data_IF_698297822868
#
_entry.id   IF_698297822868
#
_cell.length_a   1.000
_cell.length_b   1.000
_cell.length_c   1.000
_cell.angle_alpha   90.00
_cell.angle_beta   90.00
_cell.angle_gamma   90.00
#
_symmetry.space_group_name_H-M   'P 1'
#
loop_
_entity.id
_entity.type
_entity.pdbx_description
1 polymer ?
#
# COMPACT_ATOMS: atom_id res chain seq x y z
N UNK A 1 4.52 -20.82 -32.23
CA UNK A 1 4.42 -19.50 -31.03
C UNK A 1 3.83 -18.07 -31.70
N UNK A 2 2.91 -18.01 -31.38
CA UNK A 2 1.91 -16.73 -31.76
C UNK A 2 2.44 -15.69 -30.30
N UNK A 3 2.35 -14.28 -30.89
CA UNK A 3 2.76 -12.99 -30.38
C UNK A 3 2.25 -13.46 -28.97
N UNK A 4 0.98 -13.14 -29.06
CA UNK A 4 -0.02 -13.60 -27.93
C UNK A 4 0.07 -14.13 -26.90
N UNK A 5 0.73 -16.18 -27.23
CA UNK A 5 0.87 -16.75 -26.45
C UNK A 5 2.23 -16.32 -25.62
N UNK A 6 3.12 -15.95 -26.06
CA UNK A 6 4.47 -15.03 -25.80
C UNK A 6 3.56 -14.03 -24.26
N UNK A 7 3.01 -13.20 -25.19
CA UNK A 7 2.62 -12.24 -23.69
C UNK A 7 1.92 -13.17 -22.67
N UNK A 8 0.96 -13.90 -23.01
CA UNK A 8 -0.30 -14.58 -21.92
C UNK A 8 0.67 -15.22 -20.98
N UNK A 9 1.60 -16.11 -21.49
CA UNK A 9 2.82 -16.29 -20.66
C UNK A 9 3.90 -15.76 -20.02
N UNK A 10 4.15 -14.56 -20.06
CA UNK A 10 4.96 -13.38 -19.28
C UNK A 10 3.73 -12.59 -18.36
N UNK A 11 3.06 -12.57 -18.91
CA UNK A 11 1.36 -11.79 -18.17
C UNK A 11 1.43 -12.74 -16.61
N UNK A 12 1.77 -14.04 -16.97
CA UNK A 12 1.32 -14.83 -15.96
C UNK A 12 2.43 -15.08 -15.12
N UNK A 13 3.84 -15.06 -15.25
CA UNK A 13 5.09 -15.26 -14.31
C UNK A 13 5.04 -13.42 -13.74
N UNK A 14 4.47 -12.86 -14.38
CA UNK A 14 4.55 -11.62 -13.67
C UNK A 14 3.11 -11.62 -12.92
N UNK A 15 2.07 -12.33 -12.95
CA UNK A 15 0.93 -12.25 -11.98
C UNK A 15 1.70 -12.95 -10.72
N UNK A 16 1.97 -14.24 -10.87
CA UNK A 16 2.82 -14.74 -10.02
C UNK A 16 3.65 -14.50 -9.07
N UNK A 17 4.10 -13.72 -9.05
CA UNK A 17 5.14 -12.65 -8.53
C UNK A 17 4.90 -11.72 -7.98
N UNK A 18 3.63 -10.57 -8.81
CA UNK A 18 3.06 -9.84 -8.27
C UNK A 18 2.37 -10.45 -6.73
N UNK A 19 1.59 -11.48 -6.89
CA UNK A 19 0.74 -11.90 -6.24
C UNK A 19 1.48 -12.02 -4.54
N UNK A 20 2.36 -12.61 -4.98
CA UNK A 20 3.84 -13.06 -4.04
C UNK A 20 3.93 -11.69 -3.37
N UNK A 21 4.27 -10.79 -4.01
CA UNK A 21 4.64 -9.50 -3.52
C UNK A 21 3.58 -8.79 -2.42
N UNK A 22 2.49 -8.85 -3.06
CA UNK A 22 1.16 -8.48 -2.38
C UNK A 22 0.97 -9.07 -1.28
N UNK A 23 1.13 -10.51 -0.97
CA UNK A 23 1.16 -11.15 0.16
C UNK A 23 1.95 -11.09 1.57
N UNK A 24 3.40 -10.86 1.22
CA UNK A 24 4.08 -10.39 2.12
C UNK A 24 3.74 -8.92 2.29
N UNK A 25 3.35 -8.13 1.69
CA UNK A 25 2.91 -6.32 2.10
C UNK A 25 1.52 -7.04 3.26
N UNK A 26 1.05 -7.62 2.53
CA UNK A 26 -0.81 -7.50 3.86
C UNK A 26 -0.20 -8.47 4.91
N UNK A 27 1.27 -9.06 4.92
CA UNK A 27 1.72 -10.05 6.17
C UNK A 27 2.80 -9.01 6.96
N UNK A 28 3.08 -7.65 6.35
CA UNK A 28 3.61 -7.02 7.04
C UNK A 28 5.30 -7.54 6.91
N UNK A 29 5.11 -8.40 6.01
CA UNK A 29 6.93 -8.86 5.86
C UNK A 29 7.81 -7.88 4.80
N UNK A 30 8.57 -7.11 5.33
CA UNK A 30 8.61 -6.28 4.85
C UNK A 30 10.30 -6.77 4.38
N UNK A 31 11.08 -7.50 5.21
CA UNK A 31 12.22 -8.54 4.48
C UNK A 31 12.04 -9.15 3.07
N UNK A 32 10.87 -9.74 2.98
CA UNK A 32 10.54 -10.65 2.33
C UNK A 32 10.01 -9.69 1.21
N UNK A 33 9.54 -8.77 1.53
CA UNK A 33 8.93 -7.95 0.08
C UNK A 33 10.19 -7.23 -0.66
N UNK A 34 11.32 -6.95 0.10
CA UNK A 34 12.54 -6.17 -0.49
C UNK A 34 12.75 -7.46 -1.19
N UNK A 35 12.92 -8.17 -0.76
CA UNK A 35 13.70 -9.70 -1.20
C UNK A 35 13.16 -10.10 -2.70
N UNK A 36 12.35 -10.08 -2.56
CA UNK A 36 11.14 -10.24 -3.90
C UNK A 36 11.15 -9.13 -4.81
N UNK A 37 11.64 -8.29 -4.68
CA UNK A 37 11.94 -6.59 -5.43
C UNK A 37 13.07 -6.93 -5.91
N UNK A 38 14.08 -7.19 -4.90
CA UNK A 38 15.59 -7.50 -5.72
C UNK A 38 15.59 -8.69 -6.43
N UNK A 39 15.26 -9.97 -6.41
CA UNK A 39 15.18 -10.96 -7.06
C UNK A 39 14.54 -10.27 -8.69
N UNK A 40 13.25 -9.63 -8.46
CA UNK A 40 13.07 -9.07 -9.69
C UNK A 40 14.32 -8.00 -10.67
N UNK A 41 14.75 -6.96 -9.82
CA UNK A 41 16.42 -6.62 -10.04
C UNK A 41 16.86 -7.40 -10.89
N UNK A 42 17.27 -8.45 -10.31
CA UNK A 42 18.79 -9.38 -10.53
C UNK A 42 18.18 -10.00 -11.63
N UNK A 43 17.00 -10.81 -12.12
CA UNK A 43 16.96 -10.88 -13.24
C UNK A 43 16.59 -9.90 -14.20
N UNK A 44 17.23 -8.82 -14.23
CA UNK A 44 17.02 -7.83 -15.13
C UNK A 44 15.96 -6.74 -15.87
N UNK A 45 15.05 -6.97 -14.58
CA UNK A 45 13.74 -5.97 -14.75
C UNK A 45 14.23 -4.63 -14.36
N UNK A 46 14.00 -3.74 -15.00
CA UNK A 46 13.92 -1.90 -14.65
C UNK A 46 13.07 -1.34 -13.86
N UNK A 47 13.56 -0.70 -12.98
CA UNK A 47 12.90 -0.62 -11.47
C UNK A 47 11.99 -0.05 -11.84
N UNK A 48 11.70 1.50 -12.68
CA UNK A 48 10.54 2.17 -12.91
C UNK A 48 9.52 1.23 -13.40
N UNK A 49 9.74 0.30 -14.61
CA UNK A 49 9.07 -0.18 -15.02
C UNK A 49 8.11 -1.52 -14.00
N UNK A 50 9.07 -1.98 -13.14
CA UNK A 50 8.81 -2.77 -12.20
C UNK A 50 7.24 -2.16 -11.31
N UNK A 51 7.56 -1.06 -10.95
CA UNK A 51 6.82 -0.27 -10.20
C UNK A 51 5.01 0.33 -11.03
N UNK A 52 5.70 0.39 -12.31
CA UNK A 52 4.23 0.58 -12.99
C UNK A 52 3.75 -0.80 -13.06
N UNK A 53 4.22 -2.10 -13.46
CA UNK A 53 3.66 -2.97 -13.50
C UNK A 53 2.78 -3.33 -12.28
N UNK A 54 3.50 -3.49 -11.37
CA UNK A 54 2.89 -3.62 -9.89
C UNK A 54 2.01 -3.03 -9.69
N UNK A 55 1.99 -1.43 -9.64
CA UNK A 55 0.38 -0.32 -10.06
C UNK A 55 -0.56 -0.69 -10.67
N UNK A 56 -0.45 -1.46 -11.65
CA UNK A 56 -1.41 -1.68 -12.93
C UNK A 56 -1.48 -2.95 -12.59
N UNK A 57 -1.14 -3.92 -11.76
CA UNK A 57 -1.62 -4.95 -11.47
C UNK A 57 -2.51 -5.23 -10.20
N UNK A 58 -2.13 -4.42 -9.20
CA UNK A 58 -3.19 -3.75 -7.99
C UNK A 58 -4.20 -3.18 -8.80
N UNK A 59 -4.51 -2.20 -10.17
CA UNK A 59 -5.07 -1.69 -10.43
C UNK A 59 -6.46 -2.21 -11.21
N UNK A 60 -5.97 -3.57 -11.29
CA UNK A 60 -6.41 -5.06 -12.15
C UNK A 60 -7.53 -5.11 -10.74
N UNK A 61 -6.23 -5.63 -9.68
CA UNK A 61 -7.30 -6.11 -8.92
C UNK A 61 -8.78 -5.39 -8.04
N UNK A 62 -8.91 -4.08 -8.18
CA UNK A 62 -9.63 -3.07 -7.77
C UNK A 62 -10.51 -3.09 -8.45
N UNK A 63 -10.65 -3.10 -9.90
CA UNK A 63 -11.52 -3.41 -11.03
C UNK A 63 -11.92 -4.54 -10.62
N UNK A 64 -11.62 -5.53 -10.02
CA UNK A 64 -12.35 -6.70 -9.70
C UNK A 64 -13.36 -6.50 -8.75
N UNK A 65 -12.36 -5.98 -8.10
CA UNK A 65 -13.33 -5.72 -6.72
C UNK A 65 -14.80 -4.90 -6.51
N UNK A 66 -14.65 -4.37 -8.02
CA UNK A 66 -15.35 -2.74 -8.05
C UNK A 66 -16.56 -3.12 -8.51
N UNK A 67 -16.62 -4.38 -9.64
CA UNK A 67 -17.85 -4.67 -10.64
C UNK A 67 -17.41 -7.10 -11.00
N UNK A 68 -18.62 -6.74 -11.28
CA UNK A 68 -18.72 -8.46 -11.30
C UNK A 68 -18.80 -8.22 -13.16
N UNK A 69 -19.19 -7.40 -13.98
CA UNK A 69 -19.38 -7.43 -15.19
C UNK A 69 -18.08 -6.64 -15.88
N UNK A 70 -16.85 -6.48 -15.45
CA UNK A 70 -15.71 -6.09 -15.48
C UNK A 70 -14.54 -7.10 -16.48
N UNK A 71 -15.42 -8.29 -16.59
CA UNK A 71 -14.62 -9.44 -16.99
C UNK A 71 -13.98 -9.45 -19.17
N UNK A 72 -15.09 -8.22 -19.18
CA UNK A 72 -14.92 -7.91 -20.64
C UNK A 72 -14.08 -6.75 -21.00
N UNK A 73 -13.72 -6.17 -19.82
CA UNK A 73 -12.92 -4.82 -19.98
C UNK A 73 -11.70 -5.51 -20.14
N UNK A 74 -11.24 -6.71 -19.02
CA UNK A 74 -9.77 -6.75 -18.48
C UNK A 74 -8.82 -8.31 -19.93
N UNK A 75 -9.43 -8.17 -20.76
CA UNK A 75 -8.92 -9.12 -21.80
C UNK A 75 -7.97 -10.05 -21.23
N UNK A 76 -9.08 -11.14 -20.78
CA UNK A 76 -7.73 -11.89 -19.94
C UNK A 76 -8.24 -13.10 -20.40
N UNK A 77 -7.34 -14.48 -19.96
CA UNK A 77 -7.86 -15.55 -20.05
C UNK A 77 -8.63 -15.92 -18.43
N UNK A 78 -9.62 -16.26 -18.70
CA UNK A 78 -10.68 -17.25 -17.93
C UNK A 78 -9.67 -17.43 -16.67
N UNK A 79 -8.80 -18.63 -16.70
CA UNK A 79 -8.12 -18.72 -15.61
C UNK A 79 -6.82 -17.49 -15.15
N UNK A 80 -6.80 -16.91 -15.78
CA UNK A 80 -6.08 -15.55 -14.70
C UNK A 80 -7.31 -14.86 -13.94
N UNK A 81 -7.85 -14.61 -14.95
CA UNK A 81 -9.15 -13.61 -14.29
C UNK A 81 -9.88 -14.50 -12.80
N UNK A 82 -9.74 -15.93 -13.10
CA UNK A 82 -10.12 -16.62 -11.72
C UNK A 82 -8.93 -16.26 -10.25
N UNK A 83 -7.64 -16.58 -10.92
CA UNK A 83 -6.78 -16.35 -9.77
C UNK A 83 -6.57 -15.20 -9.46
N UNK A 84 -6.71 -14.01 -10.45
CA UNK A 84 -6.79 -12.12 -9.98
C UNK A 84 -8.12 -12.09 -9.10
N UNK A 85 -9.61 -13.06 -8.88
CA UNK A 85 -10.37 -12.89 -8.11
C UNK A 85 -10.48 -13.25 -7.16
N UNK A 86 -9.19 -14.55 -7.02
CA UNK A 86 -8.75 -15.05 -5.69
C UNK A 86 -8.02 -13.68 -4.97
N UNK A 87 -7.04 -13.47 -5.21
CA UNK A 87 -6.13 -12.71 -4.74
C UNK A 87 -7.13 -11.18 -4.23
N UNK A 88 -7.95 -11.04 -5.35
CA UNK A 88 -9.01 -9.30 -4.77
C UNK A 88 -9.23 -9.90 -3.55
N UNK A 89 -9.40 -11.17 -3.07
CA UNK A 89 -10.49 -10.90 -2.18
C UNK A 89 -9.72 -10.90 -0.88
N UNK A 90 -8.45 -11.33 -1.22
CA UNK A 90 -7.21 -10.92 0.74
C UNK A 90 -7.62 -9.80 0.91
N UNK A 91 -7.33 -8.32 -0.09
CA UNK A 91 -7.07 -7.14 0.62
C UNK A 91 -8.49 -6.24 0.50
N UNK A 92 -8.50 -5.31 1.52
CA UNK A 92 -9.71 -4.51 1.42
C UNK A 92 -9.45 -3.41 0.42
N UNK A 93 -10.66 -3.21 -0.08
CA UNK A 93 -10.59 -1.99 -1.69
C UNK A 93 -9.73 -0.75 -0.95
N UNK A 94 -10.26 -0.36 0.50
CA UNK A 94 -9.90 1.15 0.91
C UNK A 94 -7.97 0.69 1.14
N UNK A 95 -7.55 -0.38 1.61
CA UNK A 95 -5.90 -0.66 1.75
C UNK A 95 -5.66 -1.01 0.15
N UNK A 96 -6.20 -1.36 -0.95
CA UNK A 96 -5.65 -1.36 -2.17
C UNK A 96 -5.60 0.22 -2.81
N UNK A 97 -6.55 0.94 -2.55
CA UNK A 97 -6.19 2.16 -2.81
C UNK A 97 -5.13 2.66 -2.41
N UNK A 98 -5.13 2.30 -1.35
CA UNK A 98 -3.83 3.19 -0.26
C UNK A 98 -2.47 3.09 -1.03
N UNK A 99 -2.20 1.76 -1.32
CA UNK A 99 -0.97 0.97 -2.11
C UNK A 99 -0.84 1.57 -3.38
N UNK A 100 -2.20 1.24 -3.86
CA UNK A 100 -1.88 1.93 -5.59
C UNK A 100 -1.55 3.32 -5.33
N UNK A 101 -2.14 4.37 -4.76
CA UNK A 101 -1.66 5.76 -4.75
C UNK A 101 -0.27 5.73 -4.08
N UNK A 102 0.28 5.10 -3.00
CA UNK A 102 1.69 5.26 -2.86
C UNK A 102 2.49 4.68 -3.99
N UNK A 103 2.23 3.79 -4.72
CA UNK A 103 3.13 3.42 -6.09
C UNK A 103 2.91 4.17 -7.25
N UNK A 104 1.71 4.57 -7.35
CA UNK A 104 1.52 6.10 -8.33
C UNK A 104 2.47 7.19 -8.18
N UNK A 105 2.48 7.49 -7.02
CA UNK A 105 3.50 8.56 -6.68
C UNK A 105 5.04 8.22 -6.39
N UNK A 106 5.35 6.75 -6.28
CA UNK A 106 6.54 6.24 -6.54
C UNK A 106 7.17 6.37 -8.07
N UNK A 107 5.79 5.54 -8.71
CA UNK A 107 6.01 6.01 -10.06
C UNK A 107 6.61 7.38 -10.72
N UNK A 108 6.30 8.22 -10.39
CA UNK A 108 6.84 9.38 -10.84
C UNK A 108 8.12 10.07 -10.38
N UNK A 109 8.28 9.99 -9.18
CA UNK A 109 9.25 9.49 -8.30
C UNK A 109 10.40 9.00 -8.83
N UNK A 110 10.26 7.98 -9.34
CA UNK A 110 11.74 6.90 -9.72
C UNK A 110 12.12 7.41 -11.15
N UNK A 111 11.46 8.33 -12.08
CA UNK A 111 11.74 8.39 -13.35
C UNK A 111 12.76 9.49 -13.01
N UNK A 112 12.79 10.39 -12.33
CA UNK A 112 14.17 11.22 -11.94
C UNK A 112 14.74 11.06 -11.17
N UNK A 113 15.01 9.97 -10.38
CA UNK A 113 15.81 9.77 -8.91
C UNK A 113 17.32 9.28 -9.37
N UNK A 114 18.09 9.60 -8.66
CA UNK A 114 19.35 8.75 -8.97
C UNK A 114 19.59 7.52 -8.07
N UNK A 115 18.97 7.11 -7.09
CA UNK A 115 18.85 6.07 -6.30
C UNK A 115 17.20 5.18 -6.46
N UNK A 116 16.91 4.82 -7.33
CA UNK A 116 15.41 4.35 -7.47
C UNK A 116 14.98 3.07 -6.64
N UNK A 117 15.97 2.19 -6.05
CA UNK A 117 16.46 1.38 -5.23
C UNK A 117 15.75 1.86 -3.77
N UNK A 118 15.87 2.56 -3.58
CA UNK A 118 15.80 3.24 -2.01
C UNK A 118 14.78 4.04 -1.90
N UNK A 119 14.43 4.48 -2.43
CA UNK A 119 12.45 5.00 -3.09
C UNK A 119 11.53 3.76 -2.72
N UNK A 120 11.91 2.71 -4.05
CA UNK A 120 10.96 1.66 -3.84
C UNK A 120 11.11 0.93 -2.70
N UNK A 121 12.32 0.55 -1.91
CA UNK A 121 12.19 0.11 -0.55
C UNK A 121 11.46 1.03 0.57
N UNK A 122 11.67 2.65 0.62
CA UNK A 122 10.86 3.10 1.49
C UNK A 122 9.46 3.13 1.02
N UNK A 123 9.01 2.98 -0.11
CA UNK A 123 7.51 3.20 -0.36
C UNK A 123 6.86 1.50 0.19
N UNK A 124 7.82 0.52 -0.04
CA UNK A 124 7.36 -0.81 1.04
C UNK A 124 7.63 -0.48 1.91
N UNK A 125 8.22 -0.03 2.70
CA UNK A 125 8.23 -0.05 4.20
C UNK A 125 7.21 1.00 4.43
N UNK A 126 6.40 2.04 3.50
CA UNK A 126 5.14 2.34 3.95
C UNK A 126 4.24 1.75 3.69
N UNK A 127 3.92 0.60 2.61
CA UNK A 127 2.86 -0.69 2.60
C UNK A 127 2.77 -1.18 3.58
N UNK A 128 3.85 -1.79 4.35
CA UNK A 128 3.80 -2.71 5.51
C UNK A 128 4.01 -2.23 6.70
N UNK A 129 4.29 -0.59 7.20
CA UNK A 129 4.27 -0.11 8.30
C UNK A 129 3.31 1.10 8.14
N UNK A 130 1.70 1.32 7.86
CA UNK A 130 0.87 2.26 8.23
C UNK A 130 1.65 3.27 8.65
N UNK A 131 2.56 3.25 10.10
CA UNK A 131 2.35 4.26 10.88
C UNK A 131 3.53 4.87 10.59
N UNK A 132 4.31 4.45 9.75
CA UNK A 132 5.37 5.09 9.06
C UNK A 132 5.23 6.28 7.85
N UNK A 133 4.12 6.19 7.76
CA UNK A 133 3.29 6.66 6.34
C UNK A 133 2.75 8.01 6.66
N UNK A 134 4.02 9.32 7.16
CA UNK A 134 3.87 10.56 7.25
C UNK A 134 3.34 11.49 5.80
N UNK A 135 1.69 11.47 5.83
CA UNK A 135 1.10 12.26 4.62
C UNK A 135 0.38 12.97 5.18
N UNK A 136 -0.38 13.89 4.12
CA UNK A 136 -1.60 14.89 4.66
C UNK A 136 -3.00 13.87 5.34
N UNK A 137 -3.27 12.89 4.57
CA UNK A 137 -4.34 11.87 4.86
C UNK A 137 -4.42 11.26 5.85
N UNK A 138 -2.88 10.92 6.70
CA UNK A 138 -2.97 9.93 7.64
C UNK A 138 -2.84 11.25 8.79
N UNK A 139 -2.64 12.32 8.19
CA UNK A 139 -2.74 13.20 9.51
C UNK A 139 -4.05 14.19 9.95
N UNK A 140 -4.56 14.38 8.59
CA UNK A 140 -6.19 14.69 8.31
C UNK A 140 -6.71 13.52 9.38
N UNK A 141 -6.69 12.17 8.88
CA UNK A 141 -7.51 11.04 9.61
C UNK A 141 -7.44 10.84 11.20
N UNK A 142 -5.97 11.74 11.66
CA UNK A 142 -5.65 11.71 12.92
C UNK A 142 -6.31 13.09 13.77
N UNK A 143 -6.73 13.60 12.87
CA UNK A 143 -7.43 15.14 13.05
C UNK A 143 -9.21 14.95 13.34
N UNK A 144 -9.18 14.09 12.50
CA UNK A 144 -10.84 13.65 12.59
C UNK A 144 -11.09 12.54 13.81
N UNK A 145 -10.19 11.73 13.91
CA UNK A 145 -10.22 10.78 15.29
C UNK A 145 -9.80 11.37 16.56
N UNK A 146 -9.30 12.35 16.63
CA UNK A 146 -8.92 13.34 17.80
C UNK A 146 -10.52 14.37 17.85
N UNK A 147 -10.77 15.35 17.14
CA UNK A 147 -12.18 16.01 16.91
C UNK A 147 -13.10 15.09 17.68
N UNK A 148 -13.34 14.05 16.89
CA UNK A 148 -14.53 13.02 17.24
C UNK A 148 -14.28 13.06 18.91
N UNK A 149 -13.20 12.27 19.08
CA UNK A 149 -12.91 12.09 21.16
C UNK A 149 -13.03 13.25 21.44
N UNK A 150 -12.91 14.44 21.45
CA UNK A 150 -13.40 15.93 22.05
C UNK A 150 -14.43 16.02 21.93
N UNK A 151 -15.54 16.32 20.88
CA UNK A 151 -16.81 15.92 20.84
C UNK A 151 -17.46 15.26 21.84
N UNK A 152 -16.87 13.47 21.47
CA UNK A 152 -17.54 12.74 22.73
C UNK A 152 -17.22 12.22 23.95
N UNK A 153 -16.62 13.64 24.75
CA UNK A 153 -15.94 14.02 26.10
C UNK A 153 -15.03 13.10 26.35
N UNK A 154 -14.67 12.10 25.60
CA UNK A 154 -13.78 10.83 25.88
C UNK A 154 -12.50 11.36 26.53
N UNK A 155 -12.25 12.69 26.44
CA UNK A 155 -10.94 13.13 26.85
C UNK A 155 -11.12 13.28 28.38
N UNK A 156 -9.99 12.64 28.94
CA UNK A 156 -9.72 12.63 30.25
C UNK A 156 -8.74 13.87 30.36
N UNK A 157 -9.27 15.15 30.35
CA UNK A 157 -8.05 16.36 31.02
C UNK A 157 -7.58 15.76 32.38
N UNK A 158 -5.77 15.94 31.82
CA UNK A 158 -5.12 15.83 33.50
C UNK A 158 -5.87 16.72 34.26
N UNK A 159 -6.30 16.75 35.51
CA UNK A 159 -6.55 17.67 36.41
C UNK A 159 -6.26 18.62 37.02
N UNK A 160 -6.21 20.05 36.51
CA UNK A 160 -4.78 21.00 37.11
C UNK A 160 -4.31 20.57 38.58
N UNK A 161 -3.21 20.36 38.73
CA UNK A 161 -2.90 20.33 40.49
C UNK A 161 -2.97 21.60 40.60
N UNK A 162 -3.89 21.10 41.56
CA UNK A 162 -4.46 22.43 42.30
C UNK A 162 -3.10 22.92 43.44
N UNK A 163 -2.31 24.02 43.08
CA UNK A 163 -1.26 24.81 43.95
C UNK A 163 -2.26 24.87 44.75
N UNK A 164 -2.04 23.88 46.22
CA UNK A 164 -2.07 24.85 47.39
C UNK A 164 -1.67 25.83 48.21
N UNK A 165 -1.15 26.89 47.88
CA UNK A 165 -0.19 27.75 48.51
C UNK A 165 -1.28 27.86 50.15
N UNK A 166 -0.39 27.13 50.87
CA UNK A 166 -1.31 27.22 52.58
C UNK A 166 -0.50 28.37 52.76
N UNK A 167 -0.85 29.66 52.70
CA UNK A 167 -0.51 30.94 53.19
C UNK A 167 -0.57 30.46 54.91
N UNK A 168 0.64 29.91 55.71
CA UNK A 168 0.15 29.87 57.29
C UNK A 168 0.79 31.32 57.68
N UNK A 169 -0.29 31.75 58.31
CA UNK A 169 -0.22 33.28 59.16
C UNK A 169 -0.05 32.43 60.52
N UNK A 170 1.33 33.39 60.79
CA UNK A 170 1.82 32.80 62.30
C UNK A 170 1.37 34.48 62.75
N UNK A 171 0.15 34.35 63.89
CA UNK A 171 0.06 35.89 64.81
C UNK A 171 1.32 35.96 65.94
#
# INVERSE_FOLDING_TARGET
LTYDNVLEVLGAVDTEVFSRLLRQIIARDVVGAIQTVDELVDEGREMGQLVNDFTWYMRNLLLIQSSDELEEVLDMSADNLATLKEEASMVKPELLMRYIRIFSELGNQVKFAAQKRILIEIAIIKLCKPEMEMDYGSLTERIDVLEHKLESGTFTAAAPVANSTSSGTAA
#
